data_IF_668411850997
#
_entry.id   IF_668411850997
#
_cell.length_a   1.000
_cell.length_b   1.000
_cell.length_c   1.000
_cell.angle_alpha   90.00
_cell.angle_beta   90.00
_cell.angle_gamma   90.00
#
_symmetry.space_group_name_H-M   'P 1'
#
loop_
_entity.id
_entity.type
_entity.pdbx_description
1 polymer ?
#
# COMPACT_ATOMS: atom_id res chain seq x y z
N UNK A 1 9.67 -11.70 -17.32
CA UNK A 1 8.90 -11.41 -17.72
C UNK A 1 8.49 -12.07 -18.94
N UNK A 2 7.27 -12.72 -19.22
CA UNK A 2 6.87 -13.86 -20.01
C UNK A 2 6.95 -13.39 -21.39
N UNK A 3 7.05 -14.41 -22.64
CA UNK A 3 7.24 -13.75 -23.82
C UNK A 3 6.29 -14.70 -24.52
N UNK A 4 5.77 -14.45 -25.80
CA UNK A 4 5.19 -15.45 -26.61
C UNK A 4 5.84 -14.87 -27.68
N UNK A 5 5.72 -16.04 -28.97
CA UNK A 5 6.44 -15.85 -30.32
C UNK A 5 5.62 -16.46 -31.47
N UNK A 6 4.55 -15.78 -32.38
CA UNK A 6 3.81 -15.61 -32.98
C UNK A 6 4.06 -15.46 -34.33
N UNK A 7 4.25 -16.32 -35.50
CA UNK A 7 4.60 -15.16 -37.19
C UNK A 7 6.37 -14.34 -37.23
N UNK A 8 7.17 -14.86 -36.40
CA UNK A 8 8.36 -14.26 -36.40
C UNK A 8 8.10 -12.82 -35.51
N UNK A 9 7.10 -12.88 -35.12
CA UNK A 9 7.03 -11.71 -33.84
C UNK A 9 6.89 -12.21 -32.33
N UNK A 10 8.10 -11.71 -31.82
CA UNK A 10 8.25 -11.90 -30.04
C UNK A 10 8.01 -10.76 -29.27
N UNK A 11 6.62 -11.20 -28.74
CA UNK A 11 6.49 -10.11 -27.43
C UNK A 11 6.60 -10.55 -26.08
N UNK A 12 7.19 -9.60 -25.48
CA UNK A 12 8.01 -9.68 -24.07
C UNK A 12 6.84 -8.51 -23.23
N UNK A 13 6.12 -9.28 -22.08
CA UNK A 13 5.34 -8.27 -21.39
C UNK A 13 5.43 -9.18 -20.01
N UNK A 14 4.98 -8.53 -19.22
CA UNK A 14 5.13 -8.73 -17.38
C UNK A 14 5.09 -10.25 -17.04
N UNK A 15 5.67 -9.98 -16.00
CA UNK A 15 5.00 -11.10 -15.03
C UNK A 15 3.62 -11.17 -14.39
N UNK A 16 3.02 -12.44 -14.04
CA UNK A 16 1.60 -12.77 -13.57
C UNK A 16 1.33 -11.48 -12.19
N UNK A 17 2.28 -10.61 -11.51
CA UNK A 17 2.62 -9.67 -10.87
C UNK A 17 3.97 -8.40 -11.19
N UNK A 18 3.28 -7.84 -11.04
CA UNK A 18 3.56 -6.56 -11.42
C UNK A 18 3.51 -5.21 -10.88
N UNK A 19 3.96 -3.90 -10.15
CA UNK A 19 3.89 -3.36 -8.86
C UNK A 19 4.20 -1.64 -9.88
N UNK A 20 2.90 -0.94 -9.63
CA UNK A 20 2.28 0.35 -9.91
C UNK A 20 3.45 1.25 -9.61
N UNK A 21 4.59 1.07 -8.81
CA UNK A 21 5.43 2.22 -9.23
C UNK A 21 7.33 1.59 -9.80
N UNK A 22 6.87 0.34 -10.55
CA UNK A 22 7.94 0.00 -11.28
C UNK A 22 7.94 -0.08 -12.24
N UNK A 23 8.23 -0.03 -13.17
CA UNK A 23 8.52 0.17 -14.93
C UNK A 23 7.31 -1.24 -15.16
N UNK A 24 6.42 -1.11 -15.97
CA UNK A 24 5.56 -2.14 -16.95
C UNK A 24 6.14 -2.11 -17.94
N UNK A 25 7.09 -3.20 -18.59
CA UNK A 25 6.96 -2.60 -20.39
C UNK A 25 6.74 -3.76 -20.76
N UNK A 26 6.45 -3.55 -22.12
CA UNK A 26 6.13 -4.27 -23.37
C UNK A 26 6.87 -4.11 -24.35
N UNK A 27 7.67 -4.88 -24.65
CA UNK A 27 8.27 -5.13 -25.72
C UNK A 27 7.65 -6.09 -26.84
N UNK A 28 7.48 -5.48 -28.00
CA UNK A 28 7.63 -6.33 -29.30
C UNK A 28 8.84 -5.92 -30.37
N UNK A 29 9.30 -7.25 -31.05
CA UNK A 29 10.16 -7.43 -31.75
C UNK A 29 9.64 -8.70 -33.40
N UNK A 30 10.21 -8.09 -33.96
CA UNK A 30 9.92 -8.98 -35.46
C UNK A 30 10.27 -8.73 -36.96
N UNK A 31 10.24 -9.19 -37.37
CA UNK A 31 10.44 -8.86 -39.79
C UNK A 31 8.67 -8.06 -39.60
N UNK A 32 9.01 -6.68 -40.17
CA UNK A 32 7.86 -6.21 -40.96
C UNK A 32 7.23 -5.41 -39.21
N UNK A 33 7.19 -5.72 -38.70
CA UNK A 33 6.19 -4.76 -37.55
C UNK A 33 6.82 -3.32 -37.79
N UNK A 34 5.89 -2.87 -37.72
CA UNK A 34 5.43 -1.36 -38.00
C UNK A 34 5.24 -0.66 -36.68
N UNK A 35 3.96 -1.63 -35.75
CA UNK A 35 3.17 -0.47 -34.40
C UNK A 35 2.37 -1.75 -33.88
N UNK A 36 2.49 -1.26 -32.52
CA UNK A 36 1.61 -1.95 -31.78
C UNK A 36 0.49 -1.41 -31.04
N UNK A 37 -0.32 -2.13 -31.13
CA UNK A 37 -1.56 -1.55 -30.29
C UNK A 37 -1.77 -2.19 -29.01
N UNK A 38 -1.52 -1.43 -27.50
CA UNK A 38 -1.97 -2.11 -26.51
C UNK A 38 -3.49 -1.70 -25.59
N UNK A 39 -3.74 -2.33 -25.13
CA UNK A 39 -5.24 -2.52 -25.01
C UNK A 39 -5.56 -2.83 -23.45
N UNK A 40 -5.75 -1.84 -22.24
CA UNK A 40 -5.73 -1.91 -21.08
C UNK A 40 -7.01 -2.29 -20.57
N UNK A 41 -7.51 -3.18 -20.06
CA UNK A 41 -9.45 -3.49 -19.28
C UNK A 41 -8.69 -3.65 -17.86
N UNK A 42 -9.43 -3.21 -17.43
CA UNK A 42 -10.14 -3.04 -15.88
C UNK A 42 -11.40 -3.07 -15.79
N UNK A 43 -12.03 -4.13 -14.93
CA UNK A 43 -13.65 -3.97 -15.09
C UNK A 43 -14.42 -3.37 -16.12
N UNK A 44 -15.10 -2.47 -16.19
CA UNK A 44 -15.34 -1.18 -17.18
C UNK A 44 -14.52 0.07 -17.75
N UNK A 45 -13.32 -0.07 -17.27
CA UNK A 45 -12.53 0.75 -18.17
C UNK A 45 -11.38 -0.15 -18.98
N UNK A 46 -11.37 0.40 -20.36
CA UNK A 46 -10.58 0.70 -21.42
C UNK A 46 -9.84 1.63 -21.81
N UNK A 47 -8.38 1.51 -22.00
CA UNK A 47 -7.78 2.17 -22.66
C UNK A 47 -6.93 1.77 -23.72
N UNK A 48 -6.79 2.62 -24.85
CA UNK A 48 -5.98 1.89 -25.94
C UNK A 48 -4.82 2.70 -26.43
N UNK A 49 -4.05 2.67 -26.69
CA UNK A 49 -3.03 3.44 -27.37
C UNK A 49 -2.17 2.64 -28.10
N UNK A 50 -1.25 3.32 -29.04
CA UNK A 50 -0.29 2.57 -30.39
C UNK A 50 1.23 3.15 -30.18
N UNK A 51 1.99 2.11 -30.32
CA UNK A 51 3.24 2.32 -30.22
C UNK A 51 3.83 2.00 -31.20
N UNK A 52 4.85 3.34 -32.38
CA UNK A 52 5.21 2.93 -33.34
C UNK A 52 6.51 1.97 -33.22
N UNK A 53 6.81 1.67 -34.73
CA UNK A 53 7.90 0.87 -34.37
C UNK A 53 9.45 1.49 -34.90
N UNK A 54 10.56 1.47 -34.06
CA UNK A 54 11.85 1.99 -34.64
C UNK A 54 12.60 0.55 -34.77
N UNK A 55 13.36 0.21 -36.10
CA UNK A 55 13.72 -0.58 -36.45
C UNK A 55 13.44 -2.20 -36.24
N UNK A 56 12.21 -2.23 -36.33
CA UNK A 56 11.22 -3.56 -36.24
C UNK A 56 11.11 -3.51 -34.85
N UNK A 57 11.24 -2.60 -33.68
CA UNK A 57 11.46 -2.78 -32.78
C UNK A 57 10.09 -1.77 -31.65
N UNK A 58 9.20 -2.16 -30.94
CA UNK A 58 8.49 -1.35 -30.02
C UNK A 58 8.39 -1.59 -28.47
N UNK A 59 8.73 -0.59 -27.49
CA UNK A 59 9.06 -0.80 -26.38
C UNK A 59 8.08 0.14 -25.97
N UNK A 60 7.21 0.12 -24.68
CA UNK A 60 6.54 1.28 -24.05
C UNK A 60 6.38 0.60 -22.61
N UNK A 61 6.43 1.53 -21.51
CA UNK A 61 6.28 1.39 -20.44
C UNK A 61 4.48 2.04 -20.14
N UNK A 62 4.17 1.02 -19.99
CA UNK A 62 2.24 1.38 -19.61
C UNK A 62 2.03 2.13 -18.21
N UNK A 63 2.87 2.30 -16.96
CA UNK A 63 3.49 2.35 -15.69
C UNK A 63 1.61 3.54 -15.66
N UNK A 64 1.88 4.65 -16.17
CA UNK A 64 1.21 5.41 -15.73
C UNK A 64 -0.03 5.01 -15.89
N UNK A 65 -0.96 4.40 -16.44
CA UNK A 65 -1.69 3.86 -17.10
C UNK A 65 -2.66 3.00 -15.62
N UNK A 66 -1.23 2.30 -15.35
CA UNK A 66 -1.90 1.31 -14.02
C UNK A 66 -1.72 2.05 -12.84
N UNK A 67 -0.89 3.07 -12.74
CA UNK A 67 -1.00 4.11 -11.16
C UNK A 67 -2.38 5.12 -11.47
N UNK A 68 -3.07 5.23 -12.29
CA UNK A 68 -4.38 6.02 -12.20
C UNK A 68 -5.71 4.67 -12.52
N UNK A 69 -5.44 3.80 -11.94
CA UNK A 69 -6.50 2.67 -11.91
C UNK A 69 -6.25 2.66 -9.93
N UNK A 70 -5.34 3.44 -9.28
CA UNK A 70 -5.53 3.52 -8.18
C UNK A 70 -6.01 5.02 -7.49
N UNK A 71 -6.89 4.69 -6.31
CA UNK A 71 -7.23 6.33 -5.47
C UNK A 71 -6.34 6.51 -4.74
N UNK A 72 -5.76 5.80 -3.90
CA UNK A 72 -5.26 6.15 -2.35
C UNK A 72 -5.67 6.07 -1.63
N UNK A 73 -6.60 5.87 -1.33
CA UNK A 73 -7.38 5.62 0.07
C UNK A 73 -7.09 4.21 0.39
N UNK A 74 -7.40 3.63 1.68
CA UNK A 74 -7.20 2.91 2.64
C UNK A 74 -8.48 2.39 2.97
N UNK A 75 -8.98 1.56 2.10
CA UNK A 75 -10.38 0.93 2.62
C UNK A 75 -10.34 -1.11 3.44
N UNK A 76 -9.48 -0.67 4.38
CA UNK A 76 -9.61 -1.36 5.41
C UNK A 76 -10.51 -2.14 6.23
N UNK A 77 -11.15 -3.45 5.84
CA UNK A 77 -12.84 -3.92 6.49
C UNK A 77 -12.04 -4.81 7.62
N UNK A 78 -12.10 -3.96 8.79
CA UNK A 78 -12.06 -4.51 10.49
C UNK A 78 -12.99 -5.35 10.94
N UNK A 79 -13.78 -6.28 9.72
CA UNK A 79 -14.79 -7.38 9.98
C UNK A 79 -14.22 -8.81 9.32
N UNK A 80 -15.52 -9.58 9.59
CA UNK A 80 -15.60 -10.99 8.96
C UNK A 80 -14.90 -11.17 7.27
N UNK A 81 -15.99 -9.93 6.54
CA UNK A 81 -16.06 -9.76 5.32
C UNK A 81 -14.32 -9.33 4.94
N UNK A 82 -14.04 -11.04 4.02
CA UNK A 82 -12.63 -10.21 3.34
C UNK A 82 -13.53 -10.39 1.88
N UNK A 83 -13.39 -9.38 1.58
CA UNK A 83 -13.44 -8.55 0.30
C UNK A 83 -12.08 -8.64 -0.88
N UNK A 84 -12.07 -9.49 -1.47
CA UNK A 84 -11.15 -9.86 -2.97
C UNK A 84 -10.76 -8.98 -3.44
N UNK A 85 -12.13 -8.36 -3.88
CA UNK A 85 -11.83 -7.52 -5.10
C UNK A 85 -12.22 -5.78 -4.60
N UNK A 86 -12.38 -5.66 -3.33
CA UNK A 86 -12.17 -4.27 -2.12
C UNK A 86 -10.57 -3.99 -1.86
N UNK A 87 -9.63 -4.78 -1.97
CA UNK A 87 -8.07 -4.10 -1.94
C UNK A 87 -7.63 -3.40 -3.12
N UNK A 88 -8.03 -1.89 -2.38
CA UNK A 88 -7.46 -0.91 -2.77
C UNK A 88 -5.77 -1.17 -3.64
N UNK A 89 -5.41 -1.97 -2.95
CA UNK A 89 -3.68 -2.26 -3.15
C UNK A 89 -3.18 -3.29 -4.19
N UNK A 90 -4.10 -3.47 -5.04
CA UNK A 90 -4.57 -4.75 -5.84
C UNK A 90 -5.09 -4.74 -7.08
N UNK A 91 -4.81 -4.64 -7.89
CA UNK A 91 -5.79 -4.52 -9.65
C UNK A 91 -5.42 -5.70 -10.56
N UNK A 92 -6.18 -6.52 -10.37
CA UNK A 92 -6.12 -7.52 -11.88
C UNK A 92 -6.70 -6.63 -13.16
N UNK A 93 -5.42 -6.81 -14.15
CA UNK A 93 -5.60 -5.88 -15.48
C UNK A 93 -5.65 -6.78 -16.90
N UNK A 94 -6.48 -7.22 -17.20
CA UNK A 94 -6.41 -7.84 -18.62
C UNK A 94 -5.43 -6.42 -19.78
N UNK A 95 -4.54 -7.43 -20.36
CA UNK A 95 -3.75 -6.58 -21.38
C UNK A 95 -3.47 -7.19 -22.56
N UNK A 96 -4.25 -6.45 -24.15
CA UNK A 96 -4.34 -7.44 -25.14
C UNK A 96 -3.07 -6.22 -25.86
N UNK A 97 -2.20 -6.89 -26.68
CA UNK A 97 -0.96 -6.59 -27.21
C UNK A 97 -1.52 -6.81 -28.74
N UNK A 98 -1.28 -5.78 -30.15
CA UNK A 98 -1.69 -6.41 -31.21
C UNK A 98 -0.32 -6.21 -32.00
N UNK A 99 -0.10 -7.00 -32.66
CA UNK A 99 1.42 -5.93 -33.36
C UNK A 99 1.02 -6.06 -35.15
N UNK A 100 1.24 -4.86 -35.41
CA UNK A 100 0.89 -4.94 -37.05
C UNK A 100 1.90 -4.33 -37.80
N UNK A 101 1.86 -4.45 -39.33
CA UNK A 101 2.41 -4.17 -40.22
C UNK A 101 2.22 -2.71 -40.75
N UNK A 102 2.87 -2.30 -41.56
CA UNK A 102 2.81 -1.20 -42.39
C UNK A 102 1.38 -0.84 -43.15
N UNK A 103 0.79 -1.90 -43.70
CA UNK A 103 -0.64 -2.15 -44.34
C UNK A 103 -1.79 -2.49 -43.05
N UNK A 104 -1.39 -2.49 -42.05
CA UNK A 104 -2.74 -2.54 -40.64
C UNK A 104 -2.73 -4.26 -41.09
N UNK A 105 -2.17 -5.32 -41.31
CA UNK A 105 -2.24 -6.65 -41.54
C UNK A 105 -1.85 -6.83 -39.80
N UNK A 106 -2.57 -7.56 -39.36
CA UNK A 106 -2.51 -8.07 -37.70
C UNK A 106 -1.48 -9.18 -38.11
N UNK A 107 -0.07 -9.15 -37.18
CA UNK A 107 0.61 -9.96 -37.61
C UNK A 107 0.76 -11.28 -36.16
N UNK A 108 0.91 -10.04 -34.99
CA UNK A 108 0.67 -11.10 -33.78
C UNK A 108 -0.06 -10.38 -32.77
N UNK A 109 -0.82 -11.68 -31.66
CA UNK A 109 -1.40 -10.89 -30.95
C UNK A 109 -1.58 -11.84 -29.70
N UNK A 110 -1.05 -11.14 -28.62
CA UNK A 110 -1.11 -11.86 -27.08
C UNK A 110 -2.28 -11.06 -26.24
N UNK A 111 -2.36 -12.05 -25.70
CA UNK A 111 -4.07 -11.38 -24.59
C UNK A 111 -3.23 -12.63 -23.15
N UNK A 112 -3.11 -11.57 -22.46
CA UNK A 112 -2.51 -12.05 -20.48
C UNK A 112 -3.40 -10.63 -19.70
N UNK A 113 -3.51 -11.29 -18.45
CA UNK A 113 -3.77 -11.01 -17.22
C UNK A 113 -2.04 -10.65 -16.15
N UNK A 114 -2.44 -9.39 -15.42
CA UNK A 114 -1.40 -9.62 -14.53
C UNK A 114 -1.96 -8.36 -13.36
N UNK A 115 -1.54 -8.78 -12.25
CA UNK A 115 -2.02 -8.66 -11.37
C UNK A 115 -0.98 -7.43 -10.85
N UNK A 116 -1.30 -5.96 -10.16
CA UNK A 116 -0.74 -4.92 -9.77
C UNK A 116 -0.78 -4.71 -8.79
N UNK A 117 -0.19 -4.63 -7.94
CA UNK A 117 0.03 -4.15 -6.52
C UNK A 117 0.52 -2.87 -6.31
N UNK A 118 -0.25 -2.05 -5.02
CA UNK A 118 0.37 -0.71 -4.81
C UNK A 118 1.89 -0.88 -4.26
N UNK A 119 3.05 -0.44 -5.01
CA UNK A 119 4.63 -1.08 -4.38
C UNK A 119 5.46 -0.82 -5.08
N UNK A 120 6.39 -0.51 -4.41
CA UNK A 120 7.66 0.05 -4.97
C UNK A 120 9.09 -0.94 -4.74
N UNK A 121 8.44 -1.94 -4.40
CA UNK A 121 9.56 -3.44 -3.76
C UNK A 121 11.45 -2.98 -4.69
N UNK A 122 12.51 -2.74 -3.75
CA UNK A 122 13.39 -2.47 -4.08
C UNK A 122 14.04 -3.68 -5.37
N UNK A 123 14.80 -3.16 -6.44
CA UNK A 123 15.74 -4.05 -7.33
C UNK A 123 16.31 -5.64 -6.50
N UNK A 124 15.77 -6.82 -7.19
CA UNK A 124 16.03 -7.84 -6.52
C UNK A 124 15.51 -8.70 -5.08
N UNK A 125 14.83 -7.62 -4.44
CA UNK A 125 13.99 -7.67 -3.03
C UNK A 125 13.04 -9.08 -3.20
N UNK A 126 13.09 -9.86 -2.38
CA UNK A 126 11.81 -10.67 -2.87
C UNK A 126 10.49 -9.99 -2.08
N UNK A 127 9.58 -10.31 -3.15
CA UNK A 127 8.61 -9.89 -2.41
C UNK A 127 7.57 -10.75 -1.84
N UNK A 128 7.55 -11.04 -0.49
CA UNK A 128 6.82 -10.89 0.37
C UNK A 128 6.69 -10.21 2.13
N UNK A 129 6.70 -9.08 1.67
CA UNK A 129 6.45 -8.06 2.83
C UNK A 129 7.26 -8.58 4.03
N UNK A 130 7.35 -7.80 5.18
CA UNK A 130 7.61 -8.01 6.22
C UNK A 130 7.29 -8.98 7.17
N UNK A 131 8.30 -10.19 7.62
CA UNK A 131 8.18 -10.92 8.27
C UNK A 131 7.19 -11.55 9.75
N UNK A 132 7.74 -9.77 10.21
CA UNK A 132 7.21 -9.64 11.28
C UNK A 132 6.57 -8.75 11.99
N UNK A 133 5.32 -8.66 12.18
CA UNK A 133 4.05 -7.28 12.31
C UNK A 133 4.30 -7.81 14.01
N UNK A 134 3.78 -6.29 14.45
CA UNK A 134 3.25 -6.01 16.45
C UNK A 134 1.86 -5.38 15.78
N UNK A 135 0.86 -6.39 16.29
CA UNK A 135 -0.55 -6.11 16.87
C UNK A 135 -0.98 -5.30 18.10
N UNK A 136 -1.01 -4.23 18.22
CA UNK A 136 -1.55 -3.27 19.18
C UNK A 136 -2.96 -3.53 19.64
N UNK A 137 -3.32 -4.29 21.01
CA UNK A 137 -4.52 -5.14 20.68
C UNK A 137 -5.66 -4.18 20.91
N UNK A 138 -5.44 -3.21 21.29
CA UNK A 138 -6.76 -1.92 21.42
C UNK A 138 -6.81 -1.23 20.25
N UNK A 139 -6.27 -1.49 19.43
CA UNK A 139 -6.13 -0.90 17.81
C UNK A 139 -6.91 -1.75 16.91
N UNK A 140 -7.50 -1.29 16.00
CA UNK A 140 -7.72 -1.78 14.58
C UNK A 140 -6.29 -2.28 13.82
N UNK A 141 -6.16 -3.37 13.46
CA UNK A 141 -5.03 -4.19 12.78
C UNK A 141 -5.48 -4.84 11.64
N UNK A 142 -4.91 -5.10 10.67
CA UNK A 142 -5.14 -6.20 9.50
C UNK A 142 -3.53 -6.33 8.88
N UNK A 143 -3.32 -7.54 8.51
CA UNK A 143 -2.62 -8.52 7.73
C UNK A 143 -2.53 -8.16 6.31
N UNK A 144 -1.67 -8.22 5.59
CA UNK A 144 -1.68 -8.96 4.16
C UNK A 144 -0.91 -10.29 4.29
N UNK A 145 -1.79 -11.04 3.14
CA UNK A 145 -0.43 -12.31 2.55
C UNK A 145 -0.54 -11.92 1.20
N UNK A 146 0.15 -12.73 0.26
CA UNK A 146 0.16 -12.78 -0.85
C UNK A 146 0.83 -14.51 -1.39
N UNK A 147 -0.04 -15.01 -2.48
CA UNK A 147 0.30 -16.20 -2.64
C UNK A 147 0.87 -16.16 -4.31
N UNK A 148 2.20 -15.91 -4.49
CA UNK A 148 2.89 -15.67 -5.76
C UNK A 148 2.94 -17.31 -6.67
N UNK A 149 2.96 -18.35 -5.79
CA UNK A 149 3.34 -19.09 -6.87
C UNK A 149 3.18 -20.64 -6.82
N UNK A 150 1.53 -20.49 -6.25
CA UNK A 150 0.80 -21.77 -5.70
C UNK A 150 -0.23 -21.89 -7.10
N UNK A 151 -0.65 -23.29 -7.24
CA UNK A 151 -1.40 -23.67 -7.94
C UNK A 151 -2.82 -24.54 -7.58
N UNK A 152 -2.62 -23.95 -6.16
CA UNK A 152 -4.11 -24.30 -5.22
C UNK A 152 -4.45 -23.21 -4.65
N UNK A 153 -5.82 -22.76 -4.10
CA UNK A 153 -6.77 -21.59 -3.80
C UNK A 153 -6.36 -21.92 -1.99
N UNK A 154 -5.84 -20.98 -1.55
CA UNK A 154 -5.54 -21.04 0.11
C UNK A 154 -6.83 -21.01 1.14
N UNK A 155 -7.76 -22.03 2.10
CA UNK A 155 -9.01 -21.57 2.59
C UNK A 155 -8.79 -21.96 4.02
N UNK A 156 -8.85 -20.23 4.73
CA UNK A 156 -8.41 -19.87 5.81
C UNK A 156 -9.67 -19.76 6.81
N UNK A 157 -9.60 -20.93 7.77
CA UNK A 157 -10.91 -21.27 8.74
C UNK A 157 -10.53 -21.14 10.19
N UNK A 158 -11.32 -21.08 11.30
CA UNK A 158 -11.10 -21.20 12.72
C UNK A 158 -12.00 -22.04 13.18
N UNK A 159 -11.25 -22.82 14.31
CA UNK A 159 -11.77 -23.84 15.07
C UNK A 159 -13.04 -23.18 16.02
N UNK A 160 -14.16 -23.65 15.78
CA UNK A 160 -15.27 -23.06 16.08
C UNK A 160 -16.45 -22.08 15.66
N UNK A 161 -15.79 -21.81 14.40
CA UNK A 161 -16.78 -21.11 13.43
C UNK A 161 -17.24 -22.15 12.31
N UNK A 162 -18.35 -22.03 12.28
CA UNK A 162 -18.79 -22.92 11.21
C UNK A 162 -18.53 -22.26 9.59
N UNK A 163 -17.94 -22.72 9.02
CA UNK A 163 -17.65 -22.46 7.41
C UNK A 163 -17.04 -21.58 6.52
N UNK A 164 -16.54 -20.43 6.93
CA UNK A 164 -16.24 -19.83 6.72
C UNK A 164 -14.68 -19.69 6.21
N UNK A 165 -14.77 -20.46 4.93
CA UNK A 165 -13.27 -20.52 4.35
C UNK A 165 -13.44 -20.03 3.50
N UNK A 166 -12.25 -18.89 3.46
CA UNK A 166 -11.57 -18.06 2.55
C UNK A 166 -10.85 -18.43 1.32
N UNK A 167 -11.37 -18.26 0.39
CA UNK A 167 -10.92 -18.76 -1.02
C UNK A 167 -9.71 -18.24 -1.62
N UNK A 168 -8.40 -17.91 -0.93
CA UNK A 168 -7.42 -17.28 -1.69
C UNK A 168 -7.01 -17.37 -3.11
N UNK A 169 -7.36 -16.27 -3.91
CA UNK A 169 -7.01 -16.93 -5.68
C UNK A 169 -5.63 -16.93 -5.80
N UNK A 170 -4.74 -17.77 -6.57
CA UNK A 170 -3.92 -17.35 -6.91
C UNK A 170 -3.28 -15.96 -7.17
N UNK A 171 -2.23 -15.46 -7.10
CA UNK A 171 -1.72 -14.23 -7.34
C UNK A 171 -2.50 -13.41 -7.02
N UNK A 172 -3.71 -13.03 -5.86
CA UNK A 172 -4.32 -12.73 -5.02
C UNK A 172 -3.57 -12.58 -3.55
N UNK A 173 -4.07 -11.24 -3.18
CA UNK A 173 -3.77 -10.54 -2.22
C UNK A 173 -4.96 -10.20 -1.45
N UNK A 174 -4.44 -10.80 0.15
CA UNK A 174 -5.65 -10.90 0.74
C UNK A 174 -5.20 -10.29 2.13
N UNK A 175 -6.28 -9.42 2.66
CA UNK A 175 -5.55 -8.65 4.26
C UNK A 175 -6.67 -9.17 5.08
N UNK A 176 -6.24 -9.54 6.66
CA UNK A 176 -7.12 -10.21 7.43
C UNK A 176 -7.32 -9.28 8.38
N UNK A 177 -8.34 -9.38 8.98
CA UNK A 177 -8.42 -8.61 10.68
C UNK A 177 -8.07 -9.12 11.44
N UNK A 178 -7.44 -9.22 12.48
CA UNK A 178 -6.70 -9.98 13.39
C UNK A 178 -7.58 -9.53 14.85
N UNK A 179 -8.30 -8.83 15.10
CA UNK A 179 -9.19 -8.23 16.28
C UNK A 179 -10.44 -8.66 16.59
N UNK A 180 -10.66 -9.66 15.41
CA UNK A 180 -12.15 -10.61 15.15
C UNK A 180 -11.30 -12.18 16.12
N UNK A 181 -10.27 -12.35 16.17
CA UNK A 181 -10.10 -13.87 17.09
C UNK A 181 -10.27 -14.26 18.24
N UNK A 182 -11.81 -15.00 18.17
CA UNK A 182 -12.29 -14.83 19.51
C UNK A 182 -11.46 -14.84 21.01
N UNK A 183 -11.48 -14.34 21.65
CA UNK A 183 -10.57 -14.52 23.22
C UNK A 183 -10.34 -15.91 23.53
N UNK A 184 -9.67 -16.70 23.33
CA UNK A 184 -9.46 -18.35 23.58
C UNK A 184 -9.63 -19.27 21.85
N UNK A 185 -9.34 -18.84 21.10
CA UNK A 185 -8.98 -19.29 20.17
C UNK A 185 -7.65 -19.98 19.72
N UNK A 186 -7.69 -21.17 20.09
CA UNK A 186 -5.87 -21.60 20.11
C UNK A 186 -5.21 -22.13 18.87
N UNK A 187 -6.49 -22.17 17.84
CA UNK A 187 -5.67 -22.46 16.48
C UNK A 187 -6.35 -21.71 15.35
N UNK A 188 -5.41 -21.88 14.35
CA UNK A 188 -6.03 -21.45 12.66
C UNK A 188 -5.88 -22.67 11.93
N UNK A 189 -6.89 -22.78 11.16
CA UNK A 189 -6.47 -24.16 10.21
C UNK A 189 -6.82 -23.21 8.64
N UNK A 190 -5.49 -23.89 8.17
CA UNK A 190 -5.37 -23.60 7.17
C UNK A 190 -5.18 -24.31 6.03
N UNK A 191 -6.51 -24.81 5.28
CA UNK A 191 -6.89 -25.67 4.20
C UNK A 191 -6.14 -25.49 2.76
N UNK A 192 -5.30 -26.22 1.95
CA UNK A 192 -5.23 -26.18 0.80
C UNK A 192 -6.58 -26.50 0.22
N UNK A 193 -6.24 -26.38 -1.59
CA UNK A 193 -7.26 -26.83 -2.04
C UNK A 193 -7.65 -28.49 -2.21
N UNK A 194 -6.90 -29.04 -1.95
CA UNK A 194 -6.12 -30.90 -1.60
C UNK A 194 -6.66 -31.51 -0.30
N UNK A 195 -7.40 -30.04 0.81
CA UNK A 195 -8.25 -30.73 1.98
C UNK A 195 -6.77 -30.74 3.19
N UNK A 196 -5.30 -30.55 2.74
CA UNK A 196 -4.47 -30.45 3.70
C UNK A 196 -4.70 -29.38 4.80
N UNK A 197 -4.89 -30.24 6.64
CA UNK A 197 -5.09 -29.08 7.20
C UNK A 197 -3.62 -28.85 7.77
N UNK A 198 -3.57 -27.61 7.85
CA UNK A 198 -2.38 -27.36 8.74
C UNK A 198 -2.49 -26.17 9.91
N UNK A 199 -2.34 -26.63 11.43
CA UNK A 199 -2.56 -26.21 11.93
C UNK A 199 -1.71 -24.93 13.11
N UNK A 200 -2.15 -23.75 13.27
CA UNK A 200 -1.14 -22.46 13.89
C UNK A 200 -1.77 -22.69 15.89
N UNK A 201 -1.00 -22.06 16.45
CA UNK A 201 -1.38 -22.46 17.85
C UNK A 201 -1.34 -20.79 18.20
N UNK A 202 -1.94 -19.97 18.81
CA UNK A 202 -2.24 -18.71 18.91
C UNK A 202 -1.58 -18.61 20.87
N UNK A 203 -0.51 -17.81 20.58
CA UNK A 203 0.21 -17.55 22.05
C UNK A 203 0.00 -16.19 22.10
N UNK A 204 1.40 -15.24 23.08
CA UNK A 204 1.54 -14.05 22.39
C UNK A 204 2.22 -13.70 21.10
N UNK A 205 2.73 -14.72 20.73
CA UNK A 205 3.19 -14.80 19.59
C UNK A 205 2.88 -15.96 19.14
N UNK A 206 2.34 -15.56 17.67
CA UNK A 206 1.86 -15.93 16.44
C UNK A 206 2.64 -16.10 15.07
N UNK A 207 3.13 -17.11 15.10
CA UNK A 207 4.11 -17.55 14.07
C UNK A 207 3.03 -18.44 13.04
N UNK A 208 2.52 -18.10 11.23
CA UNK A 208 1.85 -17.99 10.77
C UNK A 208 2.89 -19.05 9.90
N UNK A 209 2.88 -20.29 9.90
CA UNK A 209 3.66 -21.02 8.93
C UNK A 209 2.36 -21.85 7.72
N UNK A 210 2.94 -20.97 6.59
CA UNK A 210 2.32 -22.20 5.07
C UNK A 210 3.64 -22.80 4.67
N UNK A 211 2.86 -23.87 4.31
CA UNK A 211 3.64 -25.01 3.97
C UNK A 211 2.44 -25.81 3.07
N UNK A 212 2.58 -25.84 1.64
CA UNK A 212 1.89 -26.34 0.52
C UNK A 212 2.31 -27.53 0.38
N UNK A 213 2.07 -28.91 0.29
CA UNK A 213 2.75 -29.74 -0.11
C UNK A 213 2.65 -30.57 -1.55
N UNK A 214 1.81 -29.56 -2.22
CA UNK A 214 2.13 -29.82 -3.83
C UNK A 214 3.15 -28.96 -4.48
N UNK A 215 3.50 -27.92 -3.99
CA UNK A 215 4.19 -27.06 -5.14
C UNK A 215 5.78 -26.87 -4.53
N UNK A 216 6.05 -27.84 -3.89
CA UNK A 216 7.68 -28.25 -3.51
C UNK A 216 7.68 -27.10 -2.33
N UNK A 217 7.47 -27.30 -1.22
CA UNK A 217 7.81 -26.82 0.18
C UNK A 217 7.70 -24.92 0.17
N UNK A 218 6.99 -24.18 0.14
CA UNK A 218 7.34 -22.61 0.37
C UNK A 218 6.85 -22.61 1.39
N UNK A 219 7.11 -22.42 2.24
CA UNK A 219 6.81 -21.65 3.82
C UNK A 219 6.93 -20.02 3.67
N UNK A 220 5.97 -19.93 3.99
CA UNK A 220 5.67 -18.23 4.46
C UNK A 220 5.95 -18.48 5.96
N UNK A 221 6.86 -17.96 6.45
CA UNK A 221 6.51 -17.51 8.05
C UNK A 221 5.94 -15.98 8.19
N UNK A 222 4.98 -15.58 8.94
CA UNK A 222 4.64 -14.71 9.45
C UNK A 222 4.23 -14.25 10.98
N UNK A 223 5.11 -13.89 11.52
CA UNK A 223 5.46 -13.86 13.18
C UNK A 223 4.85 -12.47 13.61
N UNK A 224 3.31 -12.08 14.41
CA UNK A 224 2.57 -11.44 15.02
C UNK A 224 3.20 -11.28 16.07
N UNK A 225 3.75 -10.28 16.66
CA UNK A 225 3.82 -10.07 18.08
C UNK A 225 2.17 -9.21 18.80
N UNK A 226 2.12 -9.83 20.09
CA UNK A 226 1.06 -8.83 20.66
C UNK A 226 1.30 -7.69 21.22
N UNK A 227 0.83 -6.30 21.59
CA UNK A 227 1.33 -5.73 22.76
C UNK A 227 0.04 -4.87 22.80
N UNK A 228 0.10 -5.04 24.67
CA UNK A 228 -1.41 -4.29 25.06
C UNK A 228 -1.03 -2.42 25.63
N UNK A 229 -0.22 -2.69 24.56
CA UNK A 229 0.06 -0.02 25.20
C UNK A 229 -1.68 -0.31 24.61
N UNK A 230 -1.94 0.84 25.31
CA UNK A 230 -2.96 1.99 25.11
C UNK A 230 -2.94 3.21 24.66
N UNK A 231 -1.26 3.30 24.97
CA UNK A 231 -1.33 4.92 24.76
C UNK A 231 -0.45 5.48 23.61
N UNK A 232 -0.47 6.07 22.95
CA UNK A 232 0.35 6.65 21.86
C UNK A 232 -0.33 7.09 20.54
N UNK A 233 0.39 7.55 19.61
CA UNK A 233 -0.66 7.77 18.23
C UNK A 233 -0.23 6.90 17.25
N UNK A 234 -1.51 6.20 17.07
CA UNK A 234 -1.41 5.48 15.99
C UNK A 234 -1.88 5.48 14.52
N UNK A 235 -0.65 5.14 13.76
CA UNK A 235 -0.82 5.57 12.60
C UNK A 235 -1.17 3.81 11.76
N UNK A 236 -1.58 4.95 10.18
CA UNK A 236 -1.91 3.13 9.19
C UNK A 236 -1.00 3.70 8.16
N UNK A 237 -0.28 3.03 6.77
CA UNK A 237 0.77 3.25 5.42
C UNK A 237 0.58 2.36 4.79
N UNK A 238 0.81 2.91 3.42
CA UNK A 238 0.69 1.48 2.48
C UNK A 238 2.50 1.34 2.66
N UNK A 239 3.43 0.01 2.64
CA UNK A 239 4.38 -0.19 2.89
C UNK A 239 5.22 -0.58 1.38
N UNK A 240 6.25 -0.67 0.87
CA UNK A 240 6.61 -0.33 -0.72
C UNK A 240 6.29 -1.56 -1.03
N UNK A 241 6.05 -3.34 -0.24
CA UNK A 241 5.54 -4.34 -0.73
C UNK A 241 4.24 -4.14 -1.38
N UNK A 242 3.64 -2.81 -0.72
CA UNK A 242 1.94 -2.96 -1.05
C UNK A 242 0.94 -3.38 0.18
N UNK A 243 1.58 -3.54 1.40
CA UNK A 243 0.69 -4.05 2.52
C UNK A 243 0.57 -2.49 2.89
N UNK A 244 -0.72 -2.66 4.26
CA UNK A 244 -1.07 -1.75 5.21
C UNK A 244 -0.43 -2.38 6.24
N UNK A 245 0.58 -1.17 6.99
CA UNK A 245 1.10 -1.42 8.43
C UNK A 245 0.81 -0.64 8.64
N UNK A 246 0.89 -0.85 10.54
CA UNK A 246 0.30 0.04 12.20
C UNK A 246 1.45 -0.32 12.78
N UNK A 247 2.05 1.38 13.46
CA UNK A 247 2.56 0.98 14.54
C UNK A 247 1.56 2.14 15.40
N UNK A 248 2.17 1.69 16.90
CA UNK A 248 1.73 2.61 17.58
C UNK A 248 2.70 3.42 18.29
N UNK A 249 2.99 4.86 17.89
CA UNK A 249 4.22 5.32 18.04
C UNK A 249 4.12 6.56 19.66
N UNK A 250 5.04 6.14 20.54
CA UNK A 250 5.15 7.22 21.80
C UNK A 250 5.20 8.87 20.89
N UNK A 251 4.36 9.23 21.52
CA UNK A 251 4.55 11.11 21.30
C UNK A 251 5.61 11.61 22.26
N UNK A 252 6.03 12.60 21.53
CA UNK A 252 7.08 13.65 21.78
C UNK A 252 6.35 15.24 21.76
N UNK A 253 7.26 15.56 21.45
CA UNK A 253 7.48 17.23 21.67
C UNK A 253 6.22 17.47 20.24
N UNK A 254 5.11 18.65 21.06
CA UNK A 254 4.42 19.33 19.76
C UNK A 254 5.30 20.19 19.72
N UNK A 255 5.46 20.77 18.06
CA UNK A 255 5.69 22.22 17.59
C UNK A 255 4.55 22.73 16.39
N UNK A 256 4.50 24.22 17.18
CA UNK A 256 3.88 25.00 16.25
C UNK A 256 4.47 25.52 15.02
N UNK A 257 4.20 25.64 14.23
CA UNK A 257 5.16 27.06 13.26
C UNK A 257 3.76 28.12 12.88
N UNK A 258 4.22 28.88 13.06
CA UNK A 258 3.03 30.19 12.30
C UNK A 258 3.93 31.16 11.47
N UNK A 259 3.80 30.87 10.24
CA UNK A 259 3.84 32.20 9.12
C UNK A 259 3.12 33.25 8.69
N UNK A 260 3.67 34.39 8.97
CA UNK A 260 2.26 35.02 8.17
C UNK A 260 1.94 35.28 7.30
N UNK A 261 0.36 35.20 6.65
CA UNK A 261 0.34 35.20 5.27
C UNK A 261 0.23 37.22 4.89
N UNK A 262 1.12 37.60 3.65
CA UNK A 262 1.57 38.22 3.41
C UNK A 262 0.74 39.43 3.32
N UNK A 263 -0.42 39.28 3.35
CA UNK A 263 -1.56 40.38 3.36
C UNK A 263 -1.74 41.46 4.43
N UNK A 264 -1.37 42.68 4.43
CA UNK A 264 -1.78 43.08 5.72
C UNK A 264 -2.27 44.90 4.83
N UNK A 265 -3.87 44.44 5.55
CA UNK A 265 -4.91 45.76 5.62
C UNK A 265 -4.42 46.54 6.33
N UNK A 266 -4.39 47.64 5.92
CA UNK A 266 -3.75 49.12 6.56
C UNK A 266 -5.67 49.79 6.56
N UNK A 267 -6.07 50.80 8.00
CA UNK A 267 -7.16 51.31 7.94
C UNK A 267 -7.43 52.25 7.04
N UNK A 268 -8.38 52.76 6.60
CA UNK A 268 -8.79 53.72 5.92
C UNK A 268 -7.86 55.13 6.59
N UNK A 269 -7.08 55.48 5.41
CA UNK A 269 -6.27 57.03 5.96
C UNK A 269 -7.12 58.31 6.17
N UNK A 270 -8.56 58.14 6.10
CA UNK A 270 -9.52 58.95 6.68
C UNK A 270 -9.67 58.96 7.97
N UNK A 271 -9.49 57.93 8.86
CA UNK A 271 -9.34 57.41 10.37
C UNK A 271 -8.12 57.62 11.19
N UNK A 272 -6.46 58.20 9.56
CA UNK A 272 -5.67 58.16 10.35
C UNK A 272 -5.23 59.74 11.19
N UNK A 273 -4.88 59.63 12.40
CA UNK A 273 -4.44 60.87 13.22
C UNK A 273 -3.25 60.73 13.23
N UNK A 274 -2.74 61.86 12.61
CA UNK A 274 -1.34 62.10 12.49
C UNK A 274 -0.33 62.33 13.98
N UNK A 275 0.30 61.37 14.03
CA UNK A 275 1.10 61.07 15.72
C UNK A 275 0.14 60.16 16.64
N UNK A 276 -0.98 60.08 16.37
CA UNK A 276 -1.41 58.99 17.36
C UNK A 276 -1.11 57.42 17.27
N UNK A 277 -1.59 56.79 18.06
CA UNK A 277 -0.65 55.60 18.69
C UNK A 277 -2.10 54.65 18.59
N UNK A 278 -2.90 54.76 17.30
CA UNK A 278 -3.98 53.97 17.00
C UNK A 278 -3.34 52.81 16.06
N UNK A 279 -4.52 52.04 16.22
CA UNK A 279 -4.46 50.92 15.22
C UNK A 279 -4.07 51.36 13.28
N UNK A 280 -3.06 50.83 13.05
CA UNK A 280 -2.74 51.08 11.67
C UNK A 280 -2.76 50.21 10.72
N UNK A 281 -3.38 48.94 10.98
CA UNK A 281 -3.88 48.07 10.16
C UNK A 281 -3.95 46.59 10.52
N UNK A 282 -4.42 45.48 10.23
CA UNK A 282 -4.31 44.03 10.67
C UNK A 282 -3.46 43.50 9.89
N UNK A 283 -3.42 42.05 10.10
CA UNK A 283 -2.92 40.73 8.65
C UNK A 283 -4.14 39.88 8.89
N UNK A 284 -4.56 39.81 7.19
CA UNK A 284 -5.34 39.19 7.08
C UNK A 284 -5.61 37.73 7.82
N UNK A 285 -4.53 37.17 7.80
CA UNK A 285 -4.13 36.00 8.29
C UNK A 285 -2.74 35.08 8.67
N UNK A 286 -2.45 34.33 9.25
CA UNK A 286 -1.69 33.09 9.55
C UNK A 286 -1.68 32.04 8.82
N UNK A 287 -0.71 31.22 8.42
CA UNK A 287 -0.40 30.17 8.03
C UNK A 287 0.03 29.43 9.29
N UNK A 288 -0.73 27.97 9.41
CA UNK A 288 -0.49 27.57 11.01
C UNK A 288 -0.02 25.50 10.46
N UNK A 289 1.32 24.97 10.64
CA UNK A 289 1.76 23.91 10.92
C UNK A 289 2.15 23.39 12.22
N UNK A 290 0.86 22.46 12.53
CA UNK A 290 1.52 21.65 13.46
C UNK A 290 1.97 20.43 13.39
N UNK A 291 3.14 20.49 13.92
CA UNK A 291 3.60 18.80 13.80
C UNK A 291 4.31 18.09 15.54
N UNK A 292 4.70 16.56 15.40
CA UNK A 292 4.48 15.75 16.15
C UNK A 292 5.59 15.49 16.38
N UNK A 293 6.64 15.06 17.09
CA UNK A 293 7.82 14.12 17.25
C UNK A 293 6.99 12.85 17.34
N UNK A 294 7.12 11.64 16.92
CA UNK A 294 6.80 10.22 16.83
C UNK A 294 7.94 9.32 17.11
N UNK A 295 8.44 8.87 18.14
CA UNK A 295 9.18 8.03 18.72
C UNK A 295 8.61 6.42 18.45
N UNK A 296 9.35 5.43 17.74
CA UNK A 296 9.14 3.78 18.30
C UNK A 296 10.48 3.50 18.59
N UNK A 297 10.34 3.46 20.63
CA UNK A 297 11.57 3.23 20.87
C UNK A 297 12.04 1.80 20.46
N UNK A 298 13.44 1.29 21.08
CA UNK A 298 14.33 0.01 21.10
C UNK A 298 13.34 -1.14 20.21
N UNK A 299 13.07 -0.31 18.61
CA UNK A 299 12.62 -1.10 17.87
C UNK A 299 14.05 -2.54 17.17
N UNK A 300 13.62 -3.94 16.56
CA UNK A 300 14.83 -4.29 15.67
C UNK A 300 15.28 -3.88 14.36
N UNK A 301 16.17 -4.43 13.63
CA UNK A 301 16.43 -4.00 12.10
C UNK A 301 15.10 -4.77 11.23
N UNK A 302 14.24 -5.19 11.79
CA UNK A 302 13.41 -5.64 10.47
C UNK A 302 12.08 -5.13 10.66
N UNK A 303 11.55 -4.13 11.88
CA UNK A 303 10.76 -3.54 12.48
C UNK A 303 11.23 -2.26 11.85
N UNK A 304 12.57 -1.76 12.08
CA UNK A 304 13.04 -0.85 11.37
C UNK A 304 12.86 -0.51 10.45
N UNK A 305 13.34 -1.54 9.60
CA UNK A 305 13.29 -0.97 8.00
C UNK A 305 11.37 -0.87 7.68
N UNK A 306 10.66 -1.76 8.63
CA UNK A 306 9.00 -1.30 8.13
C UNK A 306 8.75 0.18 8.35
N UNK A 307 9.22 0.68 9.41
CA UNK A 307 9.18 1.74 9.84
C UNK A 307 9.17 2.74 9.12
N UNK A 308 10.82 2.71 8.26
CA UNK A 308 11.20 3.27 7.66
C UNK A 308 10.55 3.34 6.26
N UNK A 309 9.67 2.52 5.98
CA UNK A 309 8.63 3.06 4.30
C UNK A 309 7.93 3.59 4.61
N UNK A 310 7.49 3.71 6.29
CA UNK A 310 6.32 5.38 6.75
C UNK A 310 6.92 6.66 5.67
N UNK A 311 7.87 7.09 6.06
CA UNK A 311 8.41 8.20 5.11
C UNK A 311 8.57 8.27 4.26
N UNK A 312 8.38 7.38 3.41
CA UNK A 312 8.51 7.36 1.76
C UNK A 312 6.65 7.14 1.26
N UNK A 313 5.95 6.46 2.37
CA UNK A 313 4.48 6.41 1.94
C UNK A 313 3.57 7.34 1.81
N UNK A 314 3.14 7.76 -0.12
CA UNK A 314 2.24 8.42 -0.03
C UNK A 314 0.87 8.54 0.51
N UNK A 315 0.55 7.64 1.44
CA UNK A 315 -0.75 7.27 2.30
C UNK A 315 -0.64 7.16 3.20
N UNK A 316 -0.62 8.20 4.31
CA UNK A 316 -0.40 7.80 5.82
C UNK A 316 -1.84 8.44 6.97
N UNK A 317 -2.18 7.54 7.47
CA UNK A 317 -3.51 7.73 8.55
C UNK A 317 -3.39 8.27 9.58
N UNK A 318 -3.84 8.69 10.65
CA UNK A 318 -3.75 8.74 12.11
C UNK A 318 -5.07 8.09 12.46
N UNK A 319 -5.00 7.53 13.45
CA UNK A 319 -6.28 6.96 14.29
C UNK A 319 -7.04 8.00 14.92
N UNK A 320 -8.13 8.51 14.92
CA UNK A 320 -8.86 9.37 16.23
C UNK A 320 -9.53 8.55 16.95
N UNK A 321 -9.57 7.74 16.61
CA UNK A 321 -10.46 6.90 17.66
C UNK A 321 -12.11 6.29 17.03
N UNK A 322 -12.89 6.08 17.73
CA UNK A 322 -14.11 5.39 17.03
C UNK A 322 -14.13 3.68 17.61
N UNK A 323 -15.68 2.70 16.85
CA UNK A 323 -15.62 1.71 17.46
C UNK A 323 -15.30 1.00 16.19
N UNK A 324 -14.04 0.68 15.83
CA UNK A 324 -13.90 0.21 14.51
C UNK A 324 -14.76 -1.30 14.15
N UNK A 325 -15.07 -2.07 15.26
CA UNK A 325 -16.26 -3.29 15.26
C UNK A 325 -17.41 -2.81 14.54
N UNK A 326 -17.51 -1.65 14.50
CA UNK A 326 -19.07 -1.20 14.15
C UNK A 326 -18.93 -0.56 12.78
N UNK A 327 -17.76 -0.52 12.26
CA UNK A 327 -17.24 0.16 11.17
C UNK A 327 -17.38 2.15 11.15
N UNK A 328 -17.48 2.14 13.02
CA UNK A 328 -17.39 3.68 13.00
C UNK A 328 -15.86 4.24 13.73
N UNK A 329 -14.66 3.82 13.09
CA UNK A 329 -13.95 4.15 13.48
C UNK A 329 -13.22 5.45 12.32
N UNK A 330 -12.76 6.21 13.10
CA UNK A 330 -12.37 7.79 12.65
C UNK A 330 -10.61 7.39 11.82
N UNK A 331 -10.56 8.00 11.20
CA UNK A 331 -8.99 8.06 10.19
C UNK A 331 -8.76 9.76 9.99
N UNK A 332 -7.60 10.15 9.86
CA UNK A 332 -7.47 11.50 9.10
C UNK A 332 -5.95 11.04 8.82
N UNK A 333 -5.60 12.05 7.47
CA UNK A 333 -4.73 12.10 6.55
C UNK A 333 -3.72 12.77 7.19
N UNK A 334 -2.62 12.29 7.55
CA UNK A 334 -1.19 13.10 8.24
C UNK A 334 -0.04 13.41 6.99
N UNK A 335 0.64 13.81 7.48
CA UNK A 335 2.19 13.38 5.91
C UNK A 335 3.23 13.88 7.14
N UNK A 336 4.40 12.65 6.49
CA UNK A 336 5.57 12.68 7.36
C UNK A 336 6.65 13.44 6.63
N UNK A 337 6.98 14.58 7.62
CA UNK A 337 8.28 15.60 7.43
C UNK A 337 9.26 14.57 6.74
N UNK A 338 9.59 15.40 5.49
CA UNK A 338 11.17 15.16 4.82
C UNK A 338 12.45 15.27 5.24
N UNK A 339 13.16 14.05 5.74
CA UNK A 339 13.85 14.50 6.00
C UNK A 339 15.45 13.01 6.47
N UNK A 340 16.17 13.56 6.78
CA UNK A 340 16.90 12.07 6.46
C UNK A 340 17.06 11.11 7.78
N UNK A 341 16.51 9.79 7.63
CA UNK A 341 16.49 8.22 8.37
C UNK A 341 17.56 7.60 8.31
N UNK A 342 18.68 7.56 9.71
CA UNK A 342 19.85 7.23 9.72
C UNK A 342 19.73 5.69 10.26
N UNK A 343 19.71 4.72 9.86
CA UNK A 343 19.78 3.17 10.26
C UNK A 343 21.09 2.53 10.92
N UNK A 344 21.18 2.89 12.37
CA UNK A 344 22.49 2.07 12.56
C UNK A 344 22.59 0.44 12.53
N UNK A 345 23.84 -0.02 13.04
CA UNK A 345 24.28 -1.29 13.41
C UNK A 345 23.83 -2.34 14.71
N UNK A 346 23.25 -1.41 15.35
CA UNK A 346 22.89 -1.98 16.92
C UNK A 346 21.56 -2.57 16.57
N UNK A 347 21.46 -3.37 17.57
CA UNK A 347 20.88 -4.54 17.39
C UNK A 347 19.36 -4.52 17.50
N UNK A 348 19.02 -2.96 18.85
CA UNK A 348 17.81 -2.59 19.14
C UNK A 348 18.33 -1.02 18.32
N UNK A 349 17.18 0.17 17.45
CA UNK A 349 17.97 1.33 17.89
C UNK A 349 16.03 1.99 17.86
N UNK A 350 16.09 3.69 18.12
CA UNK A 350 15.14 4.12 18.07
C UNK A 350 14.55 4.78 16.73
N UNK A 351 13.70 4.51 16.48
CA UNK A 351 13.02 5.25 14.72
C UNK A 351 12.11 6.25 15.61
N UNK A 352 12.44 7.63 14.83
CA UNK A 352 11.73 8.62 15.06
C UNK A 352 11.76 9.98 13.82
N UNK A 353 10.58 10.06 13.76
CA UNK A 353 10.07 11.11 12.52
C UNK A 353 9.33 11.93 13.04
N UNK A 354 8.85 12.67 12.13
CA UNK A 354 8.23 14.24 12.94
C UNK A 354 6.81 14.46 11.56
N UNK A 355 5.55 14.29 12.51
CA UNK A 355 4.41 14.43 11.57
C UNK A 355 3.78 15.15 11.73
N UNK A 356 3.19 15.75 10.46
CA UNK A 356 2.21 16.78 10.13
C UNK A 356 1.11 16.40 10.09
N UNK A 357 0.12 17.43 11.00
CA UNK A 357 -0.75 17.58 10.57
C UNK A 357 -1.61 18.44 9.42
N UNK A 358 -2.50 17.84 8.42
CA UNK A 358 -2.74 18.58 7.56
C UNK A 358 -3.97 19.81 7.45
N UNK A 359 -4.99 19.16 8.64
CA UNK A 359 -5.92 19.71 8.60
C UNK A 359 -6.14 20.68 10.09
N UNK A 360 -5.55 22.04 9.74
CA UNK A 360 -5.76 23.04 10.87
C UNK A 360 -6.47 24.22 9.90
N UNK A 361 -7.37 24.73 10.67
CA UNK A 361 -8.53 25.35 10.77
C UNK A 361 -7.84 27.14 11.01
N UNK A 362 -7.25 28.01 10.42
CA UNK A 362 -7.41 29.37 11.00
C UNK A 362 -8.04 30.59 11.05
N UNK A 363 -8.06 31.44 11.78
CA UNK A 363 -9.14 32.42 11.30
C UNK A 363 -8.55 33.46 10.71
N UNK A 364 -8.87 33.86 9.51
CA UNK A 364 -8.84 34.96 8.77
C UNK A 364 -10.03 35.59 8.87
N UNK A 365 -9.36 37.39 8.51
CA UNK A 365 -10.52 38.52 8.48
C UNK A 365 -10.89 38.32 6.86
#
# INVERSE_FOLDING_TARGET
>A
MRQTENNNITIQYPDAVGFAFLPCIIKASGNNLSWIEVIIRQNYIERSYNVEAFNEKCITDFKTYVQALFDGHINAAYDWTIDYDSSILNRLVSIKVNAYDDGNVQLASVDFTTNIVWGAPKYGETWNGYKRLTWFTHYPFTFGIYLSKLNANLLIGYEGVPNNLLKIPINGMVDFYAGILPSGAKYWNIYDYDGEIQQGTFDNTFDLTFSLATCGKQSLLLRIDRDDTESGIYLRWIDRHGFIRYWLFAAGEETREIASDLSFIRNNLDDYLYGYYGDNGRRQGYNRTDSIKLCAPLVDRDTFDMLQDLTSSPVVDMYLGGDWTQEEDEWMSVTIKAGSYTKSTACLQDFVCEMIINNINVQRL
#
